data_IF_382733627148
#
_entry.id   IF_382733627148
#
_cell.length_a   1.000
_cell.length_b   1.000
_cell.length_c   1.000
_cell.angle_alpha   90.00
_cell.angle_beta   90.00
_cell.angle_gamma   90.00
#
_symmetry.space_group_name_H-M   'P 1'
#
loop_
_entity.id
_entity.type
_entity.pdbx_description
1 polymer ?
#
# COMPACT_ATOMS: atom_id res chain seq x y z
N UNK A 1 24.69 46.12 -22.14
CA UNK A 1 24.20 44.95 -22.76
C UNK A 1 24.88 43.36 -21.94
N UNK A 2 23.78 42.89 -21.16
CA UNK A 2 24.51 41.56 -20.50
C UNK A 2 23.87 40.30 -21.12
N UNK A 3 25.33 39.22 -21.01
CA UNK A 3 24.82 38.01 -21.12
C UNK A 3 25.99 37.42 -20.60
N UNK A 4 26.29 37.37 -18.77
CA UNK A 4 26.54 36.40 -18.43
C UNK A 4 25.70 35.75 -17.24
N UNK A 5 25.56 34.43 -17.30
CA UNK A 5 24.89 33.37 -16.43
C UNK A 5 25.10 32.34 -16.99
N UNK A 6 26.05 31.31 -16.47
CA UNK A 6 26.41 30.42 -15.64
C UNK A 6 25.36 29.76 -15.85
N UNK A 7 26.30 28.17 -16.80
CA UNK A 7 26.51 27.14 -16.29
C UNK A 7 26.11 27.19 -14.88
N UNK A 8 25.00 26.32 -14.59
CA UNK A 8 24.75 25.84 -13.52
C UNK A 8 24.99 24.20 -13.26
N UNK A 9 26.04 23.66 -12.60
CA UNK A 9 26.04 22.41 -12.69
C UNK A 9 24.83 21.68 -12.05
N UNK A 10 24.87 20.17 -12.49
CA UNK A 10 23.86 19.38 -11.84
C UNK A 10 22.36 18.99 -11.94
N UNK A 11 21.91 18.81 -13.00
CA UNK A 11 20.56 17.44 -13.11
C UNK A 11 21.16 16.59 -13.43
N UNK A 12 21.32 15.44 -12.54
CA UNK A 12 21.16 14.13 -12.60
C UNK A 12 19.33 14.05 -13.11
N UNK A 13 19.38 13.81 -14.62
CA UNK A 13 17.96 13.02 -15.17
C UNK A 13 17.85 11.99 -14.67
N UNK A 14 16.96 12.20 -13.27
CA UNK A 14 16.97 10.92 -12.90
C UNK A 14 15.24 11.16 -13.16
N UNK A 15 14.59 10.26 -13.94
CA UNK A 15 12.98 10.62 -13.86
C UNK A 15 12.51 10.34 -12.82
N UNK A 16 11.73 11.59 -12.14
CA UNK A 16 10.98 10.56 -10.95
C UNK A 16 9.66 10.43 -11.45
N UNK A 17 9.95 8.80 -11.83
CA UNK A 17 8.42 8.23 -11.62
C UNK A 17 7.28 8.91 -10.91
N UNK A 18 6.55 9.53 -11.40
CA UNK A 18 5.46 10.52 -10.75
C UNK A 18 4.26 9.15 -10.28
N UNK A 19 4.52 9.18 -8.85
CA UNK A 19 3.94 7.56 -8.04
C UNK A 19 2.45 8.00 -8.24
N UNK A 20 1.88 6.89 -8.89
CA UNK A 20 0.28 6.64 -9.22
C UNK A 20 -0.35 6.18 -7.98
N UNK A 21 -1.29 6.85 -7.10
CA UNK A 21 -1.59 6.92 -6.49
C UNK A 21 -3.10 6.26 -6.91
N UNK A 22 -3.27 4.73 -6.55
CA UNK A 22 -4.65 3.88 -6.65
C UNK A 22 -6.13 4.65 -6.47
N UNK A 23 -6.77 5.25 -7.40
CA UNK A 23 -7.92 5.35 -6.73
C UNK A 23 -8.78 5.15 -5.70
N UNK A 24 -8.86 3.72 -5.54
CA UNK A 24 -9.30 3.06 -4.68
C UNK A 24 -8.60 3.43 -3.54
N UNK A 25 -7.48 3.97 -2.76
CA UNK A 25 -6.59 4.43 -1.83
C UNK A 25 -6.78 6.08 -1.66
N UNK A 26 -7.42 6.93 -2.37
CA UNK A 26 -7.49 8.39 -2.58
C UNK A 26 -8.11 8.73 -1.35
N UNK A 27 -9.71 7.90 -0.79
CA UNK A 27 -9.84 8.46 0.73
C UNK A 27 -9.23 8.13 1.38
N UNK A 28 -8.33 7.09 1.63
CA UNK A 28 -7.31 6.99 3.25
C UNK A 28 -6.47 8.25 2.89
N UNK A 29 -5.44 8.24 1.62
CA UNK A 29 -4.73 9.37 1.56
C UNK A 29 -5.41 11.01 1.64
N UNK A 30 -6.76 10.83 1.80
CA UNK A 30 -6.94 12.30 2.28
C UNK A 30 -7.39 11.94 3.82
N UNK A 31 -7.80 11.27 4.60
CA UNK A 31 -7.82 11.23 5.52
C UNK A 31 -7.10 11.56 6.73
N UNK A 32 -5.63 11.21 5.81
CA UNK A 32 -4.25 11.01 6.34
C UNK A 32 -4.06 13.06 6.64
N UNK A 33 -4.02 12.94 5.28
CA UNK A 33 -3.63 14.23 5.06
C UNK A 33 -4.21 15.40 6.04
N UNK A 34 -5.83 15.34 6.27
CA UNK A 34 -6.13 15.66 7.25
C UNK A 34 -6.13 15.47 8.74
N UNK A 35 -5.20 14.57 9.29
CA UNK A 35 -4.84 14.08 10.25
C UNK A 35 -6.37 13.17 11.06
N UNK A 36 -7.36 12.39 10.43
CA UNK A 36 -8.41 12.15 10.37
C UNK A 36 -8.06 9.97 10.83
N UNK A 37 -7.01 10.09 10.34
CA UNK A 37 -6.38 8.77 10.42
C UNK A 37 -6.67 8.17 11.99
N UNK A 38 -6.83 7.32 12.39
CA UNK A 38 -7.12 6.77 13.92
C UNK A 38 -5.67 6.35 13.68
N UNK A 39 -4.97 6.71 14.91
CA UNK A 39 -3.56 6.53 15.59
C UNK A 39 -3.68 5.03 16.07
N UNK A 40 -3.41 4.19 15.82
CA UNK A 40 -3.04 2.47 16.46
C UNK A 40 -4.70 2.04 16.18
N UNK A 41 -5.10 2.64 14.84
CA UNK A 41 -6.41 2.06 14.20
C UNK A 41 -5.98 0.91 12.92
N UNK A 42 -7.43 -0.41 13.44
CA UNK A 42 -6.80 -1.29 12.15
C UNK A 42 -7.58 -0.93 10.74
N UNK A 43 -7.00 -0.99 9.36
CA UNK A 43 -7.72 -0.40 8.35
C UNK A 43 -7.21 -2.19 7.31
N UNK A 44 -8.67 -2.56 6.75
CA UNK A 44 -9.05 -3.53 6.55
C UNK A 44 -9.27 -3.33 4.72
N UNK A 45 -8.16 -4.08 4.28
CA UNK A 45 -8.11 -3.99 2.34
C UNK A 45 -8.91 -5.43 2.19
N UNK A 46 -9.67 -4.86 1.24
CA UNK A 46 -10.63 -5.91 0.46
C UNK A 46 -10.23 -6.11 -0.93
N UNK A 47 -9.44 -7.43 -1.64
CA UNK A 47 -8.73 -8.00 -2.02
C UNK A 47 -10.05 -8.78 -2.76
N UNK A 48 -11.08 -8.39 -3.33
CA UNK A 48 -11.90 -9.40 -3.65
C UNK A 48 -13.45 -9.36 -2.93
N UNK A 49 -14.18 -10.00 -2.49
CA UNK A 49 -15.50 -9.98 -2.02
C UNK A 49 -15.65 -9.15 -0.87
N UNK A 50 -16.52 -8.08 -0.26
CA UNK A 50 -16.90 -7.22 0.53
C UNK A 50 -17.39 -8.21 1.90
N UNK A 51 -15.84 -7.90 2.88
CA UNK A 51 -16.10 -9.24 3.92
C UNK A 51 -17.01 -8.46 4.99
N UNK A 52 -16.81 -7.10 5.02
CA UNK A 52 -17.35 -6.20 5.88
C UNK A 52 -17.55 -4.85 6.20
N UNK A 53 -18.47 -4.58 6.72
CA UNK A 53 -19.09 -3.21 6.53
C UNK A 53 -18.88 -2.31 8.15
N UNK A 54 -18.17 -2.95 8.69
CA UNK A 54 -18.46 -2.47 10.28
C UNK A 54 -17.10 -1.85 10.76
N UNK A 55 -15.68 -1.92 9.84
CA UNK A 55 -14.54 -1.68 10.31
C UNK A 55 -13.84 -0.68 9.15
N UNK A 56 -13.14 0.36 9.52
CA UNK A 56 -12.56 1.24 8.25
C UNK A 56 -11.82 0.35 7.10
N UNK A 57 -12.15 0.34 5.84
CA UNK A 57 -11.50 -0.61 5.10
C UNK A 57 -12.05 0.53 3.59
N UNK A 58 -10.82 -0.22 2.89
CA UNK A 58 -10.24 0.07 1.55
C UNK A 58 -10.68 -0.91 0.43
N UNK A 59 -11.62 -1.02 -0.31
CA UNK A 59 -12.18 -2.05 -1.02
C UNK A 59 -10.98 -1.67 -2.77
N UNK A 60 -10.25 -2.68 -2.58
CA UNK A 60 -9.43 -2.38 -3.99
C UNK A 60 -10.35 -2.73 -5.19
N UNK A 61 -10.67 -1.74 -6.46
CA UNK A 61 -10.80 -1.47 -7.75
C UNK A 61 -10.73 -2.96 -8.30
N UNK A 62 -11.70 -3.31 -8.63
CA UNK A 62 -11.51 -4.88 -9.23
C UNK A 62 -10.69 -4.39 -11.01
N UNK A 63 -9.96 -5.72 -10.90
CA UNK A 63 -9.20 -5.62 -12.35
C UNK A 63 -8.13 -4.81 -12.51
N UNK A 64 -7.34 -4.38 -10.85
CA UNK A 64 -6.26 -3.65 -10.08
C UNK A 64 -5.48 -4.20 -10.58
N UNK A 65 -4.30 -4.22 -11.01
CA UNK A 65 -2.98 -4.38 -11.37
C UNK A 65 -1.45 -3.95 -10.44
N UNK A 66 -1.11 -4.35 -9.40
CA UNK A 66 -0.04 -3.71 -8.77
C UNK A 66 1.05 -3.18 -9.72
N UNK A 67 1.82 -2.23 -9.22
CA UNK A 67 2.56 -1.53 -9.75
C UNK A 67 3.82 -1.28 -8.52
N UNK A 68 5.17 -1.49 -9.44
CA UNK A 68 6.36 -0.80 -8.38
C UNK A 68 6.13 0.73 -8.11
N UNK A 69 5.35 1.24 -9.14
CA UNK A 69 5.33 3.03 -9.35
C UNK A 69 4.20 3.51 -8.14
N UNK A 70 3.40 2.28 -7.72
CA UNK A 70 1.59 2.74 -7.00
C UNK A 70 2.34 3.48 -5.48
N UNK A 71 1.57 4.89 -4.69
CA UNK A 71 1.68 5.12 -3.97
C UNK A 71 0.80 4.59 -2.90
N UNK A 72 1.04 3.68 -2.36
CA UNK A 72 0.49 2.99 -1.27
C UNK A 72 0.68 3.63 0.21
N UNK A 73 1.65 4.92 0.53
CA UNK A 73 2.19 5.65 1.74
C UNK A 73 1.19 5.71 2.51
N UNK A 74 -0.19 5.52 1.97
CA UNK A 74 -1.09 5.81 3.29
C UNK A 74 -1.07 4.65 4.57
N UNK A 75 -0.61 3.42 3.97
CA UNK A 75 -0.50 2.71 4.89
C UNK A 75 0.57 2.65 5.72
N UNK A 76 1.40 3.50 5.57
CA UNK A 76 2.64 3.64 6.53
C UNK A 76 2.12 3.99 8.21
N UNK A 77 2.59 2.97 8.89
CA UNK A 77 2.27 3.53 10.22
C UNK A 77 0.82 2.75 10.77
N UNK A 78 0.08 2.26 10.29
CA UNK A 78 -1.03 1.31 10.68
C UNK A 78 -1.28 0.10 10.37
N UNK A 79 -1.97 -0.51 11.10
CA UNK A 79 -2.24 -1.81 11.07
C UNK A 79 -3.16 -2.50 10.07
N UNK A 80 -2.57 -3.03 9.29
CA UNK A 80 -3.52 -3.35 8.07
C UNK A 80 -3.70 -5.10 7.81
N UNK A 81 -4.87 -4.94 7.74
CA UNK A 81 -5.30 -6.69 7.26
C UNK A 81 -6.02 -6.92 6.43
N UNK A 82 -5.84 -7.36 5.09
CA UNK A 82 -5.69 -7.52 3.98
C UNK A 82 -6.31 -9.80 4.14
N UNK A 83 -7.90 -8.79 3.32
CA UNK A 83 -9.16 -10.08 3.02
C UNK A 83 -8.82 -10.06 1.24
N UNK A 84 -8.89 -11.56 1.39
CA UNK A 84 -8.88 -12.05 -0.13
C UNK A 84 -9.81 -13.25 0.01
N UNK A 85 -10.36 -13.42 -1.21
CA UNK A 85 -11.45 -14.89 -1.62
C UNK A 85 -10.73 -15.77 -2.27
N UNK A 86 -11.37 -16.46 -2.47
CA UNK A 86 -10.74 -18.26 -3.59
C UNK A 86 -10.53 -17.56 -5.01
N UNK A 87 -10.84 -16.04 -5.59
CA UNK A 87 -10.77 -16.05 -7.12
C UNK A 87 -10.11 -14.74 -6.91
N UNK A 88 -9.03 -14.26 -5.82
CA UNK A 88 -8.32 -13.09 -5.93
C UNK A 88 -6.98 -14.02 -6.20
N UNK A 89 -6.70 -13.37 -7.51
CA UNK A 89 -5.18 -13.72 -8.27
C UNK A 89 -4.07 -13.51 -7.14
N UNK A 90 -2.90 -15.03 -7.49
CA UNK A 90 -1.83 -14.98 -6.61
C UNK A 90 -0.98 -13.69 -6.98
N UNK A 91 -0.86 -13.32 -8.18
CA UNK A 91 -0.33 -11.56 -8.52
C UNK A 91 -0.94 -10.77 -7.77
N UNK A 92 -2.01 -10.44 -8.02
CA UNK A 92 -2.73 -9.42 -6.80
C UNK A 92 -1.85 -9.26 -5.49
N UNK A 93 -2.55 -10.43 -5.10
CA UNK A 93 -2.03 -10.91 -3.48
C UNK A 93 -0.60 -10.03 -3.49
N UNK A 94 0.45 -11.04 -3.91
CA UNK A 94 1.44 -10.89 -4.01
C UNK A 94 2.58 -9.01 -4.56
N UNK A 95 1.46 -8.59 -5.15
CA UNK A 95 1.65 -7.05 -5.39
C UNK A 95 1.17 -6.15 -4.28
N UNK A 96 0.13 -6.50 -4.05
CA UNK A 96 -0.38 -6.13 -2.95
C UNK A 96 0.33 -6.03 -1.55
N UNK A 97 0.95 -7.15 -1.21
CA UNK A 97 2.04 -7.66 0.17
C UNK A 97 3.11 -6.57 -0.18
N UNK A 98 4.02 -6.72 -1.13
CA UNK A 98 4.73 -6.18 -1.46
C UNK A 98 4.78 -4.74 -1.32
N UNK A 99 3.88 -4.11 -2.24
CA UNK A 99 3.79 -2.89 -2.08
C UNK A 99 3.37 -2.52 -0.76
N UNK A 100 2.39 -2.56 0.27
CA UNK A 100 2.12 -2.59 1.75
C UNK A 100 2.95 -2.85 2.18
N UNK A 101 4.26 -3.69 2.84
CA UNK A 101 5.24 -3.75 3.35
C UNK A 101 6.52 -2.80 3.09
N UNK A 102 6.20 -2.14 1.60
CA UNK A 102 7.12 -1.51 1.61
C UNK A 102 6.62 0.51 2.08
N UNK A 103 5.50 0.73 1.86
CA UNK A 103 5.29 1.41 3.01
C UNK A 103 5.32 1.48 4.34
N UNK A 104 5.66 0.06 5.01
CA UNK A 104 6.36 0.78 6.29
C UNK A 104 5.09 0.54 7.33
N UNK A 105 3.84 -0.44 7.06
CA UNK A 105 2.74 -0.67 8.16
C UNK A 105 3.48 -1.12 9.67
N UNK A 106 2.86 -0.75 10.57
CA UNK A 106 2.96 -1.36 12.01
C UNK A 106 3.16 -3.11 12.05
N UNK A 107 1.61 -3.48 10.98
CA UNK A 107 1.89 -5.05 11.06
C UNK A 107 0.74 -5.30 9.99
N UNK A 108 0.72 -6.75 9.34
CA UNK A 108 -0.16 -7.24 8.45
C UNK A 108 -0.56 -8.17 8.52
N UNK A 109 -1.78 -8.60 8.32
CA UNK A 109 -2.87 -9.85 8.82
C UNK A 109 -3.18 -10.11 7.21
N UNK A 110 -2.83 -11.11 6.81
CA UNK A 110 -3.63 -12.01 5.75
C UNK A 110 -4.77 -12.92 5.74
N UNK A 111 -5.91 -12.55 5.95
CA UNK A 111 -7.17 -13.74 5.94
C UNK A 111 -7.58 -13.90 4.47
N UNK A 112 -7.92 -15.54 4.18
CA UNK A 112 -8.63 -15.81 3.66
C UNK A 112 -9.71 -16.04 3.78
N UNK A 113 -10.96 -15.34 2.95
CA UNK A 113 -12.20 -15.79 3.47
C UNK A 113 -12.93 -16.85 2.55
N UNK A 114 -13.66 -17.79 2.71
CA UNK A 114 -14.38 -18.72 1.71
C UNK A 114 -13.73 -20.51 2.19
N UNK A 115 -13.53 -20.65 1.05
CA UNK A 115 -13.69 -22.19 1.55
C UNK A 115 -12.57 -23.21 2.50
N UNK A 116 -11.68 -22.13 2.87
CA UNK A 116 -10.41 -22.68 3.77
C UNK A 116 -10.32 -21.22 4.50
N UNK A 117 -10.92 -21.01 5.32
CA UNK A 117 -10.35 -19.85 6.23
C UNK A 117 -9.11 -19.85 6.48
N UNK A 118 -7.56 -19.44 6.11
CA UNK A 118 -6.39 -18.85 7.06
C UNK A 118 -6.35 -17.88 7.59
N UNK A 119 -5.34 -17.79 8.64
CA UNK A 119 -4.70 -16.37 9.01
C UNK A 119 -3.59 -16.75 8.96
N UNK A 120 -2.79 -15.67 8.23
CA UNK A 120 -1.22 -15.53 8.19
C UNK A 120 -1.33 -14.29 8.83
N UNK A 121 0.09 -13.85 9.44
CA UNK A 121 0.58 -13.09 10.18
C UNK A 121 1.93 -12.59 9.62
N UNK A 122 2.13 -11.88 8.89
CA UNK A 122 3.43 -11.02 7.86
C UNK A 122 4.03 -9.87 8.92
N UNK A 123 5.22 -10.08 9.98
CA UNK A 123 5.65 -9.87 10.60
C UNK A 123 7.02 -8.99 9.50
N UNK A 124 7.39 -7.83 9.61
CA UNK A 124 8.61 -6.85 9.13
C UNK A 124 9.89 -8.02 10.15
N UNK A 125 10.45 -9.23 9.41
CA UNK A 125 11.46 -9.68 10.05
C UNK A 125 12.53 -8.33 9.85
N UNK A 126 13.80 -8.52 10.99
CA UNK A 126 14.65 -7.86 11.23
C UNK A 126 15.46 -9.08 10.42
N UNK A 127 16.25 -8.41 9.33
CA UNK A 127 16.93 -9.43 8.45
C UNK A 127 18.68 -9.68 9.40
N UNK A 128 18.05 -10.51 10.60
CA UNK A 128 19.11 -11.31 10.80
C UNK A 128 19.66 -12.51 9.72
N UNK A 129 20.30 -11.66 8.60
CA UNK A 129 20.88 -13.19 7.64
C UNK A 129 22.73 -12.19 7.86
N UNK A 130 23.24 -12.35 8.22
CA UNK A 130 24.93 -11.86 8.11
C UNK A 130 24.92 -11.76 6.42
N UNK A 131 25.00 -10.57 5.99
CA UNK A 131 26.44 -10.59 4.95
C UNK A 131 26.19 -8.65 4.89
#
# INVERSE_FOLDING_TARGET
MNLSLNRLHGQPGGGAHASRCPNWLLPLHRARASRLTPRHGWIVIQAGGRIAKWVPAVSVTPGYKPSPNDDLSAFHGLDCELLIDDDTSCGLVRGLIAGILQANPLRLLLLTGERHPAIVILKKGTMHGAH
#
